data_IF_433339570241
#
_entry.id   IF_433339570241
#
_cell.length_a   1.000
_cell.length_b   1.000
_cell.length_c   1.000
_cell.angle_alpha   90.00
_cell.angle_beta   90.00
_cell.angle_gamma   90.00
#
_symmetry.space_group_name_H-M   'P 1'
#
loop_
_entity.id
_entity.type
_entity.pdbx_description
1 polymer ?
#
# COMPACT_ATOMS: atom_id res chain seq x y z
N UNK A 1 12.17 -9.29 -17.62
CA UNK A 1 12.41 -8.03 -18.93
C UNK A 1 13.11 -6.86 -17.81
N UNK A 2 14.59 -7.09 -18.11
CA UNK A 2 15.41 -5.94 -17.72
C UNK A 2 15.31 -4.28 -18.18
N UNK A 3 15.22 -3.96 -17.27
CA UNK A 3 15.18 -1.98 -17.70
C UNK A 3 15.99 -2.03 -19.06
N UNK A 4 16.12 -1.43 -20.04
CA UNK A 4 16.74 -1.34 -21.44
C UNK A 4 17.24 0.44 -20.56
N UNK A 5 18.76 0.14 -21.32
CA UNK A 5 19.64 1.57 -20.72
C UNK A 5 19.27 2.57 -21.09
N UNK A 6 18.12 2.52 -22.70
CA UNK A 6 17.63 3.69 -23.18
C UNK A 6 16.84 4.53 -22.24
N UNK A 7 15.82 3.54 -21.71
CA UNK A 7 15.10 3.83 -20.42
C UNK A 7 15.67 4.37 -19.58
N UNK A 8 16.42 3.56 -18.55
CA UNK A 8 17.46 4.07 -17.39
C UNK A 8 17.92 5.68 -17.62
N UNK A 9 18.36 5.68 -18.53
CA UNK A 9 18.90 6.96 -19.02
C UNK A 9 18.63 8.06 -19.35
N UNK A 10 16.58 7.83 -19.69
CA UNK A 10 15.59 8.74 -19.71
C UNK A 10 15.06 9.50 -18.52
N UNK A 11 14.70 8.40 -17.51
CA UNK A 11 14.43 8.37 -16.35
C UNK A 11 15.57 9.52 -15.28
N UNK A 12 16.71 9.14 -15.30
CA UNK A 12 17.80 9.71 -14.68
C UNK A 12 17.28 11.17 -15.35
N UNK A 13 17.49 11.75 -16.69
CA UNK A 13 18.11 12.73 -17.57
C UNK A 13 16.49 13.23 -17.02
N UNK A 14 15.32 13.02 -17.08
CA UNK A 14 14.09 13.36 -16.74
C UNK A 14 14.17 14.23 -15.12
N UNK A 15 14.75 13.40 -14.59
CA UNK A 15 14.58 13.46 -12.16
C UNK A 15 15.73 15.19 -12.80
N UNK A 16 17.05 15.05 -13.29
CA UNK A 16 17.84 15.80 -13.26
C UNK A 16 17.23 17.36 -13.49
N UNK A 17 17.08 17.28 -15.06
CA UNK A 17 16.01 18.30 -15.78
C UNK A 17 15.20 18.72 -14.87
N UNK A 18 13.83 18.41 -13.96
CA UNK A 18 13.54 18.75 -13.20
C UNK A 18 13.74 19.33 -12.02
N UNK A 19 14.77 19.04 -11.55
CA UNK A 19 15.81 19.36 -10.41
C UNK A 19 16.79 20.50 -10.54
N UNK A 20 16.86 21.15 -11.82
CA UNK A 20 18.10 21.52 -12.64
C UNK A 20 19.08 21.21 -12.55
N UNK A 21 19.39 19.99 -12.40
CA UNK A 21 21.03 19.35 -12.08
C UNK A 21 21.56 19.69 -13.70
N UNK A 22 22.67 19.35 -13.30
CA UNK A 22 23.78 19.16 -14.52
C UNK A 22 23.75 17.88 -15.01
N UNK A 23 22.47 17.32 -16.24
CA UNK A 23 22.85 16.32 -16.94
C UNK A 23 22.87 16.12 -18.29
N UNK A 24 23.29 15.59 -19.19
CA UNK A 24 22.96 15.32 -20.44
C UNK A 24 21.74 15.92 -21.26
N UNK A 25 21.07 16.93 -21.44
CA UNK A 25 20.38 17.78 -21.91
C UNK A 25 19.57 16.88 -23.21
N UNK A 26 18.03 16.78 -22.75
CA UNK A 26 17.21 15.85 -23.59
C UNK A 26 16.24 16.99 -23.55
N UNK A 27 15.05 16.82 -24.95
CA UNK A 27 13.75 17.07 -24.61
C UNK A 27 12.78 16.61 -24.02
N UNK A 28 12.03 17.56 -23.33
CA UNK A 28 10.88 16.67 -22.42
C UNK A 28 9.88 15.51 -23.64
N UNK A 29 9.68 16.24 -24.96
CA UNK A 29 9.08 15.32 -25.82
C UNK A 29 9.85 14.28 -25.80
N UNK A 30 11.09 14.48 -26.25
CA UNK A 30 11.82 12.97 -26.21
C UNK A 30 11.74 11.72 -24.95
N UNK A 31 11.57 12.23 -24.20
CA UNK A 31 11.61 11.56 -22.73
C UNK A 31 10.00 11.21 -22.69
N UNK A 32 9.02 11.98 -22.95
CA UNK A 32 7.69 11.45 -23.03
C UNK A 32 7.24 10.15 -24.57
N UNK A 33 8.36 10.65 -25.05
CA UNK A 33 7.91 9.45 -26.34
C UNK A 33 8.33 7.97 -25.88
N UNK A 34 9.75 8.17 -25.26
CA UNK A 34 10.42 7.10 -24.69
C UNK A 34 9.75 6.11 -23.68
N UNK A 35 8.77 6.87 -22.80
CA UNK A 35 8.01 5.87 -21.27
C UNK A 35 6.55 6.15 -22.71
N UNK A 36 6.07 6.70 -22.92
CA UNK A 36 4.93 6.11 -23.94
C UNK A 36 5.39 4.74 -24.70
N UNK A 37 6.65 4.89 -25.19
CA UNK A 37 6.99 3.42 -25.96
C UNK A 37 6.65 2.42 -25.11
N UNK A 38 7.36 2.62 -23.71
CA UNK A 38 7.28 1.29 -22.98
C UNK A 38 5.62 1.12 -22.36
N UNK A 39 4.73 1.78 -21.95
CA UNK A 39 3.61 1.54 -21.56
C UNK A 39 2.72 1.25 -23.09
N UNK A 40 3.17 1.55 -23.98
CA UNK A 40 2.44 0.79 -25.59
C UNK A 40 2.78 -0.44 -24.90
N UNK A 41 4.22 -0.82 -24.65
CA UNK A 41 4.37 -2.30 -24.70
C UNK A 41 3.18 -3.18 -23.63
N UNK A 42 3.67 -2.64 -22.84
CA UNK A 42 2.65 -3.50 -21.42
C UNK A 42 1.01 -3.46 -21.54
N UNK A 43 0.71 -2.36 -22.43
CA UNK A 43 -1.02 -2.08 -23.49
C UNK A 43 -0.88 -3.50 -24.35
N UNK A 44 -0.02 -3.87 -25.09
CA UNK A 44 -0.23 -4.56 -25.73
C UNK A 44 -0.02 -6.38 -26.12
N UNK A 45 1.27 -5.88 -24.98
CA UNK A 45 1.56 -7.36 -24.81
C UNK A 45 1.39 -8.48 -23.79
N UNK A 46 1.00 -7.62 -22.96
CA UNK A 46 0.45 -8.33 -21.75
C UNK A 46 -0.80 -8.61 -21.67
N UNK A 47 -1.39 -9.88 -21.88
CA UNK A 47 -2.40 -10.29 -22.05
C UNK A 47 -3.03 -9.96 -20.31
N UNK A 48 -4.23 -9.81 -20.02
CA UNK A 48 -4.83 -9.12 -18.28
C UNK A 48 -4.44 -11.04 -17.67
N UNK A 49 -4.54 -11.80 -18.23
CA UNK A 49 -3.99 -13.47 -17.23
C UNK A 49 -2.99 -13.18 -16.38
N UNK A 50 -1.94 -12.66 -17.09
CA UNK A 50 0.02 -12.30 -16.85
C UNK A 50 0.00 -11.25 -15.87
N UNK A 51 -0.88 -10.76 -16.09
CA UNK A 51 -0.98 -8.97 -15.24
C UNK A 51 -0.24 -9.14 -13.84
N UNK A 52 -0.59 -10.18 -12.85
CA UNK A 52 0.29 -10.21 -11.44
C UNK A 52 1.83 -10.44 -11.63
N UNK A 53 2.06 -10.73 -12.77
CA UNK A 53 3.84 -10.50 -12.69
C UNK A 53 4.38 -9.13 -12.60
N UNK A 54 3.26 -8.01 -12.88
CA UNK A 54 3.91 -6.66 -12.17
C UNK A 54 3.58 -6.45 -11.44
N UNK A 55 3.03 -7.53 -10.13
CA UNK A 55 2.78 -7.35 -8.97
C UNK A 55 4.37 -7.68 -7.91
N UNK A 56 5.34 -7.93 -8.89
CA UNK A 56 6.93 -8.00 -8.78
C UNK A 56 7.30 -6.62 -9.43
N UNK A 57 8.43 -6.20 -8.48
CA UNK A 57 9.08 -4.72 -8.51
C UNK A 57 9.69 -5.49 -9.93
N UNK A 58 10.61 -5.97 -9.98
CA UNK A 58 12.27 -6.44 -10.56
C UNK A 58 10.73 -6.85 -12.42
N UNK A 59 9.72 -6.91 -12.52
CA UNK A 59 8.74 -7.28 -13.73
C UNK A 59 8.39 -5.79 -13.97
N UNK A 60 8.02 -4.98 -12.80
CA UNK A 60 7.45 -3.72 -13.54
C UNK A 60 8.49 -3.02 -13.58
N UNK A 61 9.35 -2.82 -13.30
CA UNK A 61 10.75 -1.79 -13.13
C UNK A 61 10.51 -1.06 -14.31
N UNK A 62 10.93 -1.88 -15.85
CA UNK A 62 10.19 -0.61 -16.51
C UNK A 62 8.93 0.39 -16.70
N UNK A 63 8.18 -0.18 -16.67
CA UNK A 63 6.50 0.54 -16.29
C UNK A 63 6.88 1.33 -14.93
N UNK A 64 7.36 0.93 -14.02
CA UNK A 64 8.02 2.24 -13.16
C UNK A 64 8.51 3.21 -13.56
N UNK A 65 9.46 3.28 -14.09
CA UNK A 65 10.66 4.00 -14.85
C UNK A 65 9.57 4.93 -15.78
N UNK A 66 9.37 4.20 -16.89
CA UNK A 66 7.93 5.17 -17.67
C UNK A 66 6.82 5.68 -16.76
N UNK A 67 6.18 5.42 -15.41
CA UNK A 67 5.20 6.51 -15.02
C UNK A 67 6.03 7.29 -14.31
N UNK A 68 6.95 6.97 -13.82
CA UNK A 68 7.86 8.39 -13.22
C UNK A 68 8.33 9.79 -14.05
N UNK A 69 8.83 9.17 -15.61
CA UNK A 69 9.04 9.71 -16.66
C UNK A 69 8.09 10.68 -16.84
N UNK A 70 6.41 10.05 -16.75
CA UNK A 70 5.80 10.76 -17.31
C UNK A 70 5.40 11.80 -16.46
N UNK A 71 5.61 11.70 -14.74
CA UNK A 71 5.24 12.25 -13.89
C UNK A 71 6.09 13.72 -13.85
N UNK A 72 7.32 13.33 -14.43
CA UNK A 72 7.92 14.56 -13.94
C UNK A 72 7.67 15.54 -15.15
N UNK A 73 8.00 14.58 -16.63
CA UNK A 73 7.27 15.82 -18.14
C UNK A 73 5.89 16.04 -17.20
N UNK A 74 5.04 16.06 -16.80
CA UNK A 74 3.93 16.86 -16.23
C UNK A 74 4.32 17.85 -15.32
N UNK A 75 5.21 17.46 -14.51
CA UNK A 75 5.42 18.58 -13.23
C UNK A 75 6.69 19.69 -14.17
N UNK A 76 6.63 19.28 -15.23
CA UNK A 76 7.58 20.27 -16.26
C UNK A 76 6.86 21.16 -16.83
N UNK A 77 5.48 21.08 -16.60
CA UNK A 77 4.77 22.10 -16.90
C UNK A 77 4.08 23.28 -15.84
N UNK A 78 4.68 24.11 -15.88
CA UNK A 78 4.32 25.45 -14.74
C UNK A 78 3.04 25.01 -14.18
N UNK A 79 2.82 25.58 -12.83
CA UNK A 79 1.03 25.67 -12.18
C UNK A 79 0.37 26.84 -13.12
N UNK A 80 0.52 27.09 -14.49
CA UNK A 80 -0.13 28.38 -15.24
C UNK A 80 -1.57 28.12 -14.95
N UNK A 81 -2.00 29.17 -14.46
CA UNK A 81 -3.41 29.28 -14.22
C UNK A 81 -4.33 29.64 -16.14
N UNK A 82 -4.93 29.28 -16.05
CA UNK A 82 -5.81 29.03 -17.22
C UNK A 82 -6.25 30.39 -17.78
N UNK A 83 -5.36 31.25 -18.39
CA UNK A 83 -5.73 32.10 -19.33
C UNK A 83 -4.72 31.86 -20.79
N UNK A 84 -5.33 32.53 -21.76
CA UNK A 84 -5.22 31.48 -22.85
C UNK A 84 -3.95 30.96 -23.79
N UNK A 85 -2.94 32.07 -23.19
CA UNK A 85 -1.57 31.06 -24.30
C UNK A 85 -1.61 30.14 -22.99
N UNK A 86 -1.81 29.71 -21.87
CA UNK A 86 -1.89 28.35 -21.15
C UNK A 86 -2.62 27.38 -21.25
N UNK A 87 -3.78 27.65 -21.84
CA UNK A 87 -4.64 26.65 -21.86
C UNK A 87 -4.55 25.28 -22.72
N UNK A 88 -3.99 25.17 -23.56
CA UNK A 88 -3.14 23.89 -24.21
C UNK A 88 -2.52 23.45 -23.21
N UNK A 89 -0.98 23.79 -22.50
CA UNK A 89 -0.43 23.35 -21.34
C UNK A 89 -1.13 22.59 -20.37
N UNK A 90 -2.00 23.32 -19.88
CA UNK A 90 -3.07 22.55 -19.03
C UNK A 90 -3.66 21.82 -18.86
N UNK A 91 -4.01 21.74 -20.16
CA UNK A 91 -5.01 20.19 -20.65
C UNK A 91 -3.97 19.47 -21.11
N UNK A 92 -2.25 19.31 -21.20
CA UNK A 92 -1.47 18.65 -21.45
C UNK A 92 -0.84 18.33 -20.46
N UNK A 93 -1.23 18.99 -18.98
CA UNK A 93 -0.82 18.80 -17.65
C UNK A 93 -1.58 17.73 -17.35
N UNK A 94 -2.95 17.65 -17.18
CA UNK A 94 -4.12 17.15 -16.99
C UNK A 94 -4.08 15.65 -17.42
N UNK A 95 -3.60 15.52 -19.16
CA UNK A 95 -3.97 14.72 -19.74
C UNK A 95 -2.28 13.79 -18.80
N UNK A 96 -1.32 14.31 -19.11
CA UNK A 96 0.22 13.86 -18.72
C UNK A 96 -0.63 12.72 -16.59
N UNK A 97 -0.56 13.91 -15.87
CA UNK A 97 -1.08 13.56 -14.52
C UNK A 97 -1.67 12.25 -14.41
N UNK A 98 -2.75 12.36 -15.29
CA UNK A 98 -4.15 11.25 -15.53
C UNK A 98 -3.22 9.83 -16.21
N UNK A 99 -2.64 9.79 -17.00
CA UNK A 99 -1.53 8.86 -17.72
C UNK A 99 -0.77 8.42 -16.88
N UNK A 100 0.15 9.33 -15.92
CA UNK A 100 0.77 8.71 -14.93
C UNK A 100 0.47 8.30 -13.42
N UNK A 101 -1.11 8.49 -13.58
CA UNK A 101 -1.65 8.19 -12.39
C UNK A 101 -2.24 6.07 -12.29
N UNK A 102 -2.86 6.10 -14.14
CA UNK A 102 -3.23 5.33 -14.63
C UNK A 102 -2.01 4.10 -14.88
N UNK A 103 -0.90 4.49 -14.66
CA UNK A 103 0.43 3.68 -15.02
C UNK A 103 0.95 3.58 -13.69
N UNK A 104 1.12 4.43 -13.04
CA UNK A 104 1.14 3.62 -11.44
C UNK A 104 0.14 2.71 -10.83
N UNK A 105 -0.90 2.67 -11.12
CA UNK A 105 -1.91 1.64 -11.04
C UNK A 105 -1.57 0.22 -12.05
N UNK A 106 -1.21 0.35 -13.09
CA UNK A 106 -0.70 -0.70 -13.97
C UNK A 106 -0.40 -1.98 -13.24
N UNK A 107 0.50 -1.48 -12.03
CA UNK A 107 1.33 -2.23 -11.25
C UNK A 107 0.75 -2.26 -10.22
N UNK A 108 -0.22 -1.71 -9.67
CA UNK A 108 -0.61 -2.12 -7.77
C UNK A 108 -0.40 -0.68 -7.49
N UNK A 109 0.09 0.37 -7.99
CA UNK A 109 0.63 1.20 -6.76
C UNK A 109 -0.50 2.25 -6.97
N UNK A 110 -1.46 2.02 -6.60
CA UNK A 110 -2.74 2.63 -6.42
C UNK A 110 -2.29 4.03 -4.92
N UNK A 111 -1.62 3.99 -4.24
CA UNK A 111 -0.86 4.99 -3.53
C UNK A 111 -0.29 6.14 -4.05
N UNK A 112 0.40 5.93 -4.89
CA UNK A 112 1.41 6.59 -5.59
C UNK A 112 0.13 7.64 -6.77
N UNK A 113 -0.59 6.29 -7.20
CA UNK A 113 -1.66 7.25 -8.21
C UNK A 113 -2.62 8.44 -7.36
N UNK A 114 -3.07 7.95 -6.60
CA UNK A 114 -3.52 8.67 -4.98
C UNK A 114 -2.91 10.11 -5.16
N UNK A 115 -1.58 9.83 -4.89
CA UNK A 115 -0.50 11.01 -4.91
C UNK A 115 -0.30 12.09 -5.75
N UNK A 116 -0.31 11.26 -7.43
CA UNK A 116 -0.25 11.84 -8.70
C UNK A 116 -1.66 12.73 -9.05
N UNK A 117 -3.10 12.20 -8.58
CA UNK A 117 -4.10 12.71 -8.56
C UNK A 117 -4.17 14.22 -7.74
N UNK A 118 -3.86 13.94 -6.53
CA UNK A 118 -3.72 14.82 -5.88
C UNK A 118 -3.48 16.42 -6.36
N UNK A 119 -2.65 15.96 -7.26
CA UNK A 119 -1.92 17.23 -8.62
C UNK A 119 -2.91 18.26 -9.46
N UNK A 120 -3.85 17.22 -9.46
CA UNK A 120 -5.17 17.83 -9.66
C UNK A 120 -6.17 18.36 -9.63
N UNK A 121 -6.46 19.82 -9.66
CA UNK A 121 -8.11 19.69 -9.78
C UNK A 121 -9.15 19.19 -10.27
N UNK A 122 -10.31 18.78 -9.60
CA UNK A 122 -11.26 17.56 -10.16
C UNK A 122 -11.90 18.32 -11.64
N UNK A 123 -12.49 19.65 -11.18
CA UNK A 123 -12.81 20.97 -12.58
C UNK A 123 -11.84 20.51 -13.91
N UNK A 124 -10.97 20.01 -13.55
CA UNK A 124 -9.85 20.27 -15.06
C UNK A 124 -9.58 18.58 -15.67
N UNK A 125 -10.97 17.58 -14.95
CA UNK A 125 -11.48 16.37 -15.51
C UNK A 125 -12.61 16.54 -16.49
N UNK A 126 -12.60 17.35 -17.62
CA UNK A 126 -13.50 17.75 -18.28
C UNK A 126 -13.86 16.92 -19.30
N UNK A 127 -13.78 15.45 -19.22
CA UNK A 127 -14.49 14.64 -19.98
C UNK A 127 -14.48 13.28 -19.18
N UNK A 128 -15.40 12.27 -19.90
CA UNK A 128 -15.84 11.24 -19.68
C UNK A 128 -14.88 10.27 -19.77
N UNK A 129 -13.78 10.25 -20.78
CA UNK A 129 -12.59 9.51 -20.55
C UNK A 129 -11.64 9.50 -19.54
N UNK A 130 -11.49 10.96 -19.21
CA UNK A 130 -10.44 11.23 -18.02
C UNK A 130 -11.02 10.77 -16.50
N UNK A 131 -12.27 11.15 -16.47
CA UNK A 131 -12.76 10.75 -15.04
C UNK A 131 -12.96 9.14 -15.07
N UNK A 132 -13.18 8.74 -15.97
CA UNK A 132 -13.14 6.75 -16.03
C UNK A 132 -11.52 6.46 -15.65
N UNK A 133 -10.89 7.00 -16.57
CA UNK A 133 -9.44 6.68 -16.18
C UNK A 133 -9.14 6.90 -14.58
N UNK A 134 -8.81 7.97 -14.15
CA UNK A 134 -8.87 8.29 -12.93
C UNK A 134 -9.60 7.74 -11.77
N UNK A 135 -10.59 7.28 -11.69
CA UNK A 135 -11.64 6.48 -10.85
C UNK A 135 -10.73 5.62 -11.12
N UNK A 136 -10.52 4.13 -12.01
CA UNK A 136 -10.01 3.38 -11.99
C UNK A 136 -8.66 3.34 -11.59
N UNK A 137 -7.95 4.53 -11.39
CA UNK A 137 -6.56 4.04 -10.92
C UNK A 137 -6.81 4.60 -9.82
N UNK A 138 -7.26 5.81 -9.16
CA UNK A 138 -7.55 6.07 -7.71
C UNK A 138 -9.00 6.07 -7.14
N UNK A 139 -9.25 4.89 -6.58
CA UNK A 139 -11.07 5.20 -6.22
C UNK A 139 -11.18 5.71 -5.02
N UNK A 140 -10.40 6.41 -4.60
CA UNK A 140 -10.61 7.70 -4.25
C UNK A 140 -11.42 8.63 -4.20
N UNK A 141 -11.49 8.33 -5.63
CA UNK A 141 -12.28 9.34 -6.20
C UNK A 141 -13.27 9.33 -6.80
N UNK A 142 -13.52 7.55 -6.89
CA UNK A 142 -15.48 7.32 -6.93
C UNK A 142 -16.64 8.26 -6.25
N UNK A 143 -16.54 8.78 -5.15
CA UNK A 143 -17.99 9.49 -4.37
C UNK A 143 -17.36 10.97 -5.64
N UNK A 144 -16.71 11.54 -5.97
CA UNK A 144 -16.69 12.50 -6.69
C UNK A 144 -16.92 12.60 -8.10
N UNK A 145 -16.91 11.59 -8.60
CA UNK A 145 -16.66 11.08 -9.76
C UNK A 145 -18.62 10.84 -10.64
N UNK A 146 -18.99 10.30 -9.18
CA UNK A 146 -20.03 10.07 -9.60
C UNK A 146 -21.30 11.04 -9.29
N UNK A 147 -20.39 12.08 -8.60
CA UNK A 147 -21.29 13.87 -8.45
C UNK A 147 -20.94 14.67 -9.77
N UNK A 148 -19.65 13.81 -10.61
CA UNK A 148 -19.34 14.85 -11.97
C UNK A 148 -20.83 14.99 -12.97
N UNK A 149 -20.69 16.10 -13.88
CA UNK A 149 -21.50 16.44 -14.74
C UNK A 149 -21.10 15.97 -16.01
N UNK A 150 -19.92 16.02 -15.60
CA UNK A 150 -18.91 15.27 -17.24
C UNK A 150 -18.96 13.74 -17.73
N UNK A 151 -19.48 12.75 -16.69
CA UNK A 151 -19.86 11.85 -16.85
C UNK A 151 -20.86 10.97 -17.68
N UNK A 152 -20.96 10.23 -18.54
CA UNK A 152 -22.46 9.78 -19.01
C UNK A 152 -22.78 8.64 -18.38
N UNK A 153 -24.11 8.11 -18.62
CA UNK A 153 -24.85 7.58 -17.91
C UNK A 153 -24.29 6.13 -17.55
N UNK A 154 -23.81 5.50 -18.95
CA UNK A 154 -22.91 4.12 -19.21
C UNK A 154 -21.63 4.50 -17.81
N UNK A 155 -20.60 5.57 -18.02
CA UNK A 155 -19.59 5.66 -16.95
C UNK A 155 -20.15 5.73 -15.85
N UNK A 156 -21.02 6.60 -15.65
CA UNK A 156 -21.62 6.27 -14.12
C UNK A 156 -22.33 4.57 -13.96
N UNK A 157 -22.70 4.14 -14.29
CA UNK A 157 -23.30 2.21 -14.02
C UNK A 157 -21.73 1.88 -13.89
N UNK A 158 -20.67 2.20 -14.89
CA UNK A 158 -19.79 1.10 -14.59
C UNK A 158 -19.14 1.95 -12.85
N UNK A 159 -18.98 3.01 -12.85
CA UNK A 159 -18.27 3.38 -11.59
C UNK A 159 -19.18 3.37 -10.01
N UNK A 160 -20.26 2.95 -10.44
CA UNK A 160 -20.98 2.21 -9.07
C UNK A 160 -20.82 0.70 -9.71
N UNK A 161 -20.56 0.14 -10.24
CA UNK A 161 -20.26 -1.55 -10.17
C UNK A 161 -18.91 -1.46 -9.69
N UNK A 162 -18.31 -0.63 -10.17
CA UNK A 162 -16.54 -0.65 -9.30
C UNK A 162 -16.87 -0.73 -7.79
N UNK A 163 -17.66 0.82 -7.40
CA UNK A 163 -17.42 0.84 -6.06
C UNK A 163 -18.42 -0.15 -5.35
N UNK A 164 -19.22 -1.37 -5.99
CA UNK A 164 -20.22 -1.96 -5.42
C UNK A 164 -19.02 -3.52 -4.86
N UNK A 165 -18.20 -3.69 -6.11
CA UNK A 165 -17.00 -4.90 -6.21
C UNK A 165 -16.06 -4.16 -5.02
N UNK A 166 -15.70 -3.30 -5.31
CA UNK A 166 -14.51 -2.47 -4.13
C UNK A 166 -15.05 -3.00 -2.60
N UNK A 167 -16.52 -2.92 -2.66
CA UNK A 167 -17.08 -2.60 -1.03
C UNK A 167 -17.77 -4.65 -0.89
N UNK A 168 -17.78 -4.97 -1.25
CA UNK A 168 -18.03 -6.64 -1.53
C UNK A 168 -17.37 -7.77 -1.99
N UNK A 169 -15.95 -7.57 -2.80
CA UNK A 169 -15.25 -7.90 -3.04
C UNK A 169 -15.97 -9.82 -4.15
N UNK A 170 -17.60 -9.23 -4.69
CA UNK A 170 -17.93 -10.09 -5.70
C UNK A 170 -17.11 -9.91 -7.58
N UNK A 171 -16.10 -11.93 -7.00
CA UNK A 171 -15.17 -11.76 -7.97
C UNK A 171 -15.99 -11.71 -9.17
N UNK A 172 -17.45 -12.11 -9.40
CA UNK A 172 -18.26 -12.15 -10.62
C UNK A 172 -18.79 -10.72 -11.40
N UNK A 173 -18.36 -9.71 -10.71
CA UNK A 173 -18.33 -8.63 -11.04
C UNK A 173 -17.13 -8.18 -11.44
N UNK A 174 -16.00 -8.76 -11.03
CA UNK A 174 -14.48 -8.49 -11.84
C UNK A 174 -13.96 -8.33 -13.18
N UNK A 175 -14.81 -9.78 -13.55
CA UNK A 175 -14.54 -10.09 -14.97
C UNK A 175 -15.80 -9.20 -16.08
N UNK A 176 -16.63 -8.95 -15.66
CA UNK A 176 -17.80 -7.99 -16.08
C UNK A 176 -17.43 -6.35 -15.89
N UNK A 177 -16.69 -6.09 -15.16
CA UNK A 177 -15.89 -4.97 -15.17
C UNK A 177 -14.86 -4.71 -16.02
N UNK A 178 -14.15 -5.61 -16.52
CA UNK A 178 -13.77 -5.65 -17.89
C UNK A 178 -14.00 -5.25 -19.09
N UNK A 179 -15.08 -6.17 -19.40
CA UNK A 179 -15.62 -6.17 -20.49
C UNK A 179 -16.87 -5.16 -20.47
N UNK A 180 -16.93 -4.09 -19.52
CA UNK A 180 -18.19 -3.41 -20.01
C UNK A 180 -16.88 -2.20 -20.18
N UNK A 181 -15.87 -1.72 -19.87
CA UNK A 181 -14.32 -0.52 -19.87
C UNK A 181 -14.31 -1.30 -21.23
N UNK A 182 -14.20 -2.44 -21.41
CA UNK A 182 -13.65 -2.38 -22.99
C UNK A 182 -14.66 -1.63 -24.40
N UNK A 183 -15.99 -1.81 -23.76
CA UNK A 183 -17.06 -1.42 -24.18
C UNK A 183 -17.30 0.12 -24.08
N UNK A 184 -17.05 1.00 -23.36
CA UNK A 184 -16.87 2.21 -22.70
C UNK A 184 -15.63 2.57 -23.91
N UNK A 185 -14.67 1.70 -24.20
CA UNK A 185 -13.65 2.45 -24.91
C UNK A 185 -13.63 2.64 -26.42
N UNK A 186 -14.46 1.89 -27.01
CA UNK A 186 -15.16 1.98 -27.98
C UNK A 186 -16.06 2.85 -28.51
N UNK A 187 -16.56 4.02 -27.78
CA UNK A 187 -16.92 5.04 -28.30
C UNK A 187 -15.95 6.08 -28.54
N UNK A 188 -16.51 7.00 -29.89
CA UNK A 188 -15.47 7.95 -30.58
C UNK A 188 -15.10 8.92 -28.88
N UNK A 189 -13.67 8.71 -28.69
CA UNK A 189 -12.42 9.24 -27.96
C UNK A 189 -11.32 9.91 -28.38
N UNK A 190 -11.05 10.69 -28.23
CA UNK A 190 -9.61 11.04 -28.75
C UNK A 190 -8.54 9.98 -28.41
N UNK A 191 -7.23 10.45 -29.27
CA UNK A 191 -6.18 9.40 -29.25
C UNK A 191 -5.44 9.44 -27.67
N UNK A 192 -5.29 10.17 -27.11
CA UNK A 192 -4.82 10.57 -25.83
C UNK A 192 -5.85 9.72 -24.87
N UNK A 193 -7.08 9.98 -24.84
CA UNK A 193 -8.33 9.00 -24.12
C UNK A 193 -7.61 7.75 -24.29
N UNK A 194 -7.93 7.62 -25.52
CA UNK A 194 -7.79 5.90 -25.80
C UNK A 194 -6.23 5.10 -25.53
N UNK A 195 -5.60 5.94 -25.17
CA UNK A 195 -4.07 5.75 -24.70
C UNK A 195 -4.05 5.41 -23.20
N UNK A 196 -4.79 6.55 -22.32
CA UNK A 196 -5.31 6.62 -21.13
C UNK A 196 -6.30 5.33 -20.76
N UNK A 197 -6.91 4.84 -21.21
CA UNK A 197 -7.97 3.84 -20.89
C UNK A 197 -7.06 2.15 -21.54
N UNK A 198 -6.45 2.64 -22.16
CA UNK A 198 -5.80 1.26 -22.58
C UNK A 198 -4.61 0.82 -20.94
N UNK A 199 -4.07 1.89 -20.18
CA UNK A 199 -3.28 1.86 -19.35
C UNK A 199 -3.96 1.27 -17.99
N UNK A 200 -5.73 1.96 -17.93
CA UNK A 200 -6.93 1.80 -16.84
C UNK A 200 -7.46 0.54 -17.20
N UNK A 201 -7.26 0.05 -18.27
CA UNK A 201 -7.70 -1.55 -18.37
C UNK A 201 -6.57 -2.79 -17.60
N UNK A 202 -5.66 -2.32 -17.78
CA UNK A 202 -4.59 -2.72 -16.82
C UNK A 202 -4.40 -2.55 -15.36
N UNK A 203 -4.73 -1.17 -15.05
CA UNK A 203 -5.31 -0.86 -13.66
C UNK A 203 -5.77 -1.90 -12.70
N UNK A 204 -7.31 -1.35 -13.72
CA UNK A 204 -8.33 -2.16 -13.41
C UNK A 204 -8.75 -3.78 -13.15
N UNK A 205 -7.50 -4.27 -13.99
CA UNK A 205 -7.30 -5.63 -13.85
C UNK A 205 -6.06 -5.81 -12.13
N UNK A 206 -5.35 -4.80 -11.97
CA UNK A 206 -4.70 -4.84 -10.44
C UNK A 206 -5.59 -4.29 -9.44
N UNK A 207 -6.70 -3.11 -9.68
CA UNK A 207 -7.68 -2.51 -8.88
C UNK A 207 -8.50 -4.28 -7.99
N UNK A 208 -9.05 -4.98 -9.13
CA UNK A 208 -9.54 -6.14 -8.96
C UNK A 208 -8.84 -7.23 -7.86
N UNK A 209 -7.53 -7.32 -8.98
CA UNK A 209 -7.04 -8.84 -7.76
C UNK A 209 -6.26 -8.14 -6.52
N UNK A 210 -6.07 -6.60 -6.10
CA UNK A 210 -5.65 -6.25 -5.14
C UNK A 210 -6.27 -6.08 -4.04
N UNK A 211 -8.00 -5.46 -4.45
CA UNK A 211 -9.10 -5.67 -3.49
C UNK A 211 -9.15 -5.89 -2.10
N UNK A 212 -9.21 -4.92 -0.83
CA UNK A 212 -9.13 -5.59 0.41
C UNK A 212 -10.66 -6.66 0.07
N UNK A 213 -11.68 -6.04 -0.10
CA UNK A 213 -12.92 -6.84 -0.09
C UNK A 213 -12.97 -8.07 -0.16
N UNK A 214 -11.88 -8.80 -1.27
CA UNK A 214 -11.63 -9.53 -1.42
C UNK A 214 -11.69 -10.83 -0.23
N UNK A 215 -10.74 -10.49 0.75
CA UNK A 215 -10.53 -11.29 2.20
C UNK A 215 -11.57 -11.10 2.73
N UNK A 216 -13.15 -10.46 2.49
CA UNK A 216 -14.37 -10.61 3.51
C UNK A 216 -14.75 -11.88 2.74
N UNK A 217 -14.03 -12.61 1.61
CA UNK A 217 -15.05 -14.29 1.17
C UNK A 217 -14.23 -14.87 2.08
N UNK A 218 -13.30 -14.71 2.87
CA UNK A 218 -13.00 -16.12 3.90
C UNK A 218 -13.65 -16.67 5.01
N UNK A 219 -14.02 -17.43 5.00
CA UNK A 219 -15.08 -17.97 6.23
C UNK A 219 -14.20 -17.45 7.44
N UNK A 220 -14.72 -16.56 7.71
CA UNK A 220 -14.04 -15.55 9.28
C UNK A 220 -15.69 -14.97 9.55
N UNK A 221 -14.86 -14.78 11.21
CA UNK A 221 -16.02 -13.98 12.06
C UNK A 221 -16.41 -12.41 11.31
N UNK A 222 -17.64 -12.51 12.12
CA UNK A 222 -18.57 -11.49 11.38
C UNK A 222 -17.72 -10.20 12.36
N UNK A 223 -16.68 -10.01 12.95
CA UNK A 223 -15.68 -9.48 13.54
C UNK A 223 -14.93 -8.70 12.55
N UNK A 224 -14.27 -10.13 11.71
CA UNK A 224 -13.83 -9.65 10.62
C UNK A 224 -14.06 -9.03 10.06
N UNK A 225 -14.87 -9.38 9.64
CA UNK A 225 -15.52 -8.53 8.39
C UNK A 225 -15.64 -7.08 8.53
N UNK A 226 -16.41 -6.99 9.75
CA UNK A 226 -16.93 -5.53 10.11
C UNK A 226 -15.21 -4.58 10.25
N UNK A 227 -14.06 -5.26 10.73
CA UNK A 227 -13.00 -4.88 10.35
C UNK A 227 -12.32 -4.34 9.15
N UNK A 228 -12.61 -5.48 8.31
CA UNK A 228 -12.44 -5.09 6.69
C UNK A 228 -13.35 -4.22 6.19
N UNK A 229 -14.52 -3.71 6.23
CA UNK A 229 -15.65 -2.73 5.83
C UNK A 229 -15.18 -1.41 6.61
N UNK A 230 -14.56 -1.26 7.72
CA UNK A 230 -14.10 -0.17 8.56
C UNK A 230 -13.22 0.52 7.66
N UNK A 231 -12.07 -0.66 7.26
CA UNK A 231 -10.97 0.18 5.98
C UNK A 231 -11.14 0.28 5.05
N UNK A 232 -12.14 -0.06 4.44
CA UNK A 232 -12.75 0.36 3.16
C UNK A 232 -13.75 1.49 3.17
N UNK A 233 -14.77 1.82 4.75
CA UNK A 233 -14.95 3.42 4.73
C UNK A 233 -14.02 4.65 4.79
N UNK A 234 -12.52 3.62 5.84
CA UNK A 234 -11.53 4.49 5.79
C UNK A 234 -10.44 5.26 4.06
N UNK A 235 -11.54 4.89 3.39
CA UNK A 235 -10.81 5.28 1.77
C UNK A 235 -9.96 4.33 1.58
N UNK A 236 -9.55 3.38 1.95
CA UNK A 236 -8.58 2.38 1.91
C UNK A 236 -9.40 0.82 1.11
N UNK A 237 -8.95 1.18 -0.43
CA UNK A 237 -9.59 -0.36 -1.37
C UNK A 237 -9.22 -1.53 -1.84
N UNK A 238 -7.70 -1.19 -1.52
CA UNK A 238 -6.34 -1.94 -2.06
C UNK A 238 -5.46 -2.03 -0.92
N UNK A 239 -4.71 -3.15 -1.25
CA UNK A 239 -3.79 -3.53 -1.00
C UNK A 239 -2.69 -3.26 -1.50
N UNK A 240 -1.53 -3.29 -1.08
CA UNK A 240 -0.06 -3.19 -2.11
C UNK A 240 0.29 -4.15 -2.05
N UNK A 241 1.03 -4.53 -3.43
CA UNK A 241 1.56 -5.99 -4.02
C UNK A 241 2.54 -6.77 -3.05
N UNK A 242 3.24 -5.94 -2.07
CA UNK A 242 3.92 -7.01 -0.47
C UNK A 242 2.86 -7.61 0.02
N UNK A 243 1.60 -6.75 0.65
CA UNK A 243 0.69 -7.00 1.34
C UNK A 243 -0.24 -8.49 0.77
N UNK A 244 -0.92 -7.97 -0.66
CA UNK A 244 -1.58 -8.99 -1.39
C UNK A 244 -0.36 -10.21 -1.23
N UNK A 245 1.11 -10.40 -1.80
CA UNK A 245 1.80 -11.54 -1.92
C UNK A 245 1.76 -12.41 -0.11
N UNK A 246 2.18 -11.84 0.64
CA UNK A 246 1.89 -12.75 2.00
C UNK A 246 0.32 -13.21 2.59
N UNK A 247 -0.99 -12.38 1.83
CA UNK A 247 -2.15 -12.55 2.31
C UNK A 247 -2.33 -13.65 1.17
N UNK A 248 -2.50 -13.45 0.33
CA UNK A 248 -2.85 -14.40 -1.32
C UNK A 248 -3.57 -16.05 -1.17
N UNK A 249 -2.62 -16.59 -0.29
CA UNK A 249 -2.48 -18.07 0.53
C UNK A 249 -3.38 -18.60 1.78
N UNK A 250 -3.66 -17.60 2.20
CA UNK A 250 -4.63 -17.52 3.74
C UNK A 250 -3.49 -17.87 4.96
N UNK A 251 -2.66 -18.73 4.40
CA UNK A 251 -1.74 -19.44 5.41
C UNK A 251 -1.41 -18.12 6.85
N UNK A 252 -1.30 -17.15 6.31
CA UNK A 252 -0.93 -16.06 7.49
C UNK A 252 -1.68 -15.58 8.14
N UNK A 253 -3.12 -15.52 7.92
CA UNK A 253 -4.20 -15.27 8.45
C UNK A 253 -4.82 -16.25 9.37
N UNK A 254 -4.44 -17.71 9.60
CA UNK A 254 -5.33 -19.09 9.45
C UNK A 254 -3.99 -19.27 10.77
N UNK A 255 -2.54 -19.85 10.17
CA UNK A 255 -1.54 -19.89 11.32
C UNK A 255 -1.60 -19.68 12.50
N UNK A 256 -1.86 -20.76 13.63
CA UNK A 256 -1.46 -20.52 14.58
C UNK A 256 0.16 -19.82 15.27
N UNK A 257 0.70 -20.55 14.38
CA UNK A 257 2.21 -20.23 14.69
C UNK A 257 3.10 -18.96 14.59
N UNK A 258 4.01 -18.66 15.39
CA UNK A 258 4.89 -17.49 15.24
C UNK A 258 5.56 -17.35 13.64
N UNK A 259 5.54 -15.95 13.42
CA UNK A 259 5.74 -15.64 12.10
C UNK A 259 6.59 -13.86 12.07
N UNK A 260 7.53 -14.35 10.89
CA UNK A 260 8.59 -13.35 10.52
C UNK A 260 8.12 -12.13 8.94
N UNK A 261 7.65 -11.16 9.58
CA UNK A 261 7.28 -10.55 8.23
C UNK A 261 7.95 -9.97 7.75
N UNK A 262 8.66 -9.81 6.93
CA UNK A 262 9.85 -9.00 6.52
C UNK A 262 9.49 -8.28 5.14
N UNK A 263 9.08 -7.01 5.17
CA UNK A 263 8.65 -6.26 4.22
C UNK A 263 9.21 -4.51 4.40
N UNK A 264 9.46 -4.36 3.39
CA UNK A 264 10.11 -2.41 3.03
C UNK A 264 9.25 -2.01 3.94
N UNK A 265 9.94 -0.72 4.50
CA UNK A 265 9.18 0.43 5.27
C UNK A 265 8.13 1.44 4.25
N UNK A 266 7.36 1.81 4.60
CA UNK A 266 6.03 2.39 4.09
C UNK A 266 5.34 1.26 2.83
N UNK A 267 5.23 -0.06 3.19
CA UNK A 267 4.98 -0.72 2.52
C UNK A 267 3.30 -1.74 3.27
N UNK A 268 3.16 -0.61 4.58
CA UNK A 268 1.76 -0.78 5.10
C UNK A 268 1.96 -2.10 6.16
N UNK A 269 2.93 -2.41 6.53
CA UNK A 269 3.24 -3.57 8.02
C UNK A 269 1.74 -2.99 8.78
N UNK A 270 1.67 -2.31 9.27
CA UNK A 270 0.56 -2.28 10.28
C UNK A 270 -0.71 -2.37 9.71
N UNK A 271 -1.17 -2.80 8.47
CA UNK A 271 -1.79 -3.05 7.50
C UNK A 271 -2.07 -4.81 8.03
N UNK A 272 -0.90 -5.37 7.39
CA UNK A 272 -0.79 -6.69 8.14
C UNK A 272 -1.28 -7.07 9.26
N UNK A 273 -0.16 -6.69 10.34
CA UNK A 273 -0.92 -6.31 11.90
C UNK A 273 -1.80 -6.64 12.04
N UNK A 274 -3.06 -4.72 12.02
CA UNK A 274 -4.36 -4.98 12.07
C UNK A 274 -5.25 -6.32 11.79
N UNK A 275 -4.95 -6.97 10.21
CA UNK A 275 -5.46 -8.03 9.57
C UNK A 275 -5.40 -9.15 10.55
N UNK A 276 -3.99 -9.22 11.16
CA UNK A 276 -3.54 -11.00 11.78
C UNK A 276 -4.40 -10.30 13.00
N UNK A 277 -4.36 -9.38 13.68
CA UNK A 277 -4.91 -9.15 15.25
C UNK A 277 -6.82 -9.17 14.64
N UNK A 278 -6.94 -8.88 13.77
CA UNK A 278 -8.95 -8.89 13.47
C UNK A 278 -8.90 -10.23 12.85
N UNK A 279 -8.20 -11.06 12.14
CA UNK A 279 -8.46 -12.28 12.20
C UNK A 279 -8.53 -13.20 13.14
N UNK A 280 -8.30 -13.29 14.18
CA UNK A 280 -8.23 -13.59 15.82
C UNK A 280 -9.21 -13.16 16.82
N UNK A 281 -9.66 -11.77 16.48
CA UNK A 281 -10.75 -11.08 17.29
C UNK A 281 -11.85 -12.25 17.37
N UNK A 282 -12.19 -12.33 18.78
CA UNK A 282 -13.88 -12.90 18.94
C UNK A 282 -14.37 -12.18 20.27
N UNK A 283 -15.20 -12.68 20.77
CA UNK A 283 -16.67 -12.37 21.70
C UNK A 283 -15.80 -12.68 22.95
N UNK A 284 -14.66 -13.13 23.05
CA UNK A 284 -14.04 -13.90 24.23
C UNK A 284 -13.31 -12.53 24.88
N UNK A 285 -12.79 -12.38 26.15
CA UNK A 285 -12.18 -11.04 26.50
C UNK A 285 -10.49 -11.29 26.58
N UNK A 286 -10.11 -11.87 25.30
CA UNK A 286 -8.58 -11.68 24.84
C UNK A 286 -7.91 -10.09 24.91
N UNK A 287 -6.69 -10.81 24.65
CA UNK A 287 -6.01 -9.24 24.64
C UNK A 287 -5.08 -9.44 23.20
N UNK A 288 -4.99 -8.97 22.53
CA UNK A 288 -4.16 -8.62 21.31
C UNK A 288 -2.90 -7.62 22.34
N UNK A 289 -1.63 -7.54 21.47
CA UNK A 289 -0.53 -6.34 21.89
C UNK A 289 0.19 -5.84 20.60
N UNK A 290 -0.08 -4.63 20.60
CA UNK A 290 0.96 -4.17 19.41
C UNK A 290 1.82 -3.36 20.14
N UNK A 291 3.39 -3.33 19.59
CA UNK A 291 4.56 -3.05 20.25
C UNK A 291 5.15 -2.27 19.42
N UNK A 292 5.17 -0.88 19.64
CA UNK A 292 6.23 0.00 18.51
C UNK A 292 7.23 0.63 19.43
N UNK A 293 7.98 0.86 18.77
CA UNK A 293 9.58 1.25 18.85
C UNK A 293 9.73 2.75 19.26
N UNK A 294 8.74 3.37 19.38
CA UNK A 294 8.79 4.80 19.31
C UNK A 294 6.93 5.75 19.75
N UNK A 295 7.30 6.38 20.51
CA UNK A 295 5.90 7.04 21.21
C UNK A 295 4.94 7.98 20.16
N UNK A 296 5.84 8.25 19.18
CA UNK A 296 5.19 9.25 17.71
C UNK A 296 4.75 7.75 16.73
N UNK A 297 5.10 7.02 16.67
CA UNK A 297 4.42 5.98 16.03
C UNK A 297 3.31 5.09 16.92
N UNK A 298 3.12 4.86 17.71
CA UNK A 298 2.37 4.41 18.77
C UNK A 298 1.25 5.44 19.05
N UNK A 299 1.03 6.49 18.61
CA UNK A 299 -0.39 7.54 18.51
C UNK A 299 -0.83 6.98 17.11
N UNK A 300 0.08 6.90 16.11
CA UNK A 300 -0.82 6.91 14.94
C UNK A 300 -1.44 5.52 14.48
N UNK A 301 -0.49 4.44 15.29
CA UNK A 301 -1.02 2.94 14.78
C UNK A 301 -1.99 3.22 16.13
N UNK A 302 -2.16 3.47 17.12
CA UNK A 302 -3.18 3.53 18.24
C UNK A 302 -4.71 4.02 17.61
N UNK A 303 -4.61 5.23 16.67
CA UNK A 303 -5.39 6.15 16.14
C UNK A 303 -6.09 5.34 14.92
N UNK A 304 -5.10 4.44 14.23
CA UNK A 304 -5.60 3.35 13.00
C UNK A 304 -6.26 2.52 13.71
N UNK A 305 -6.34 1.67 14.32
CA UNK A 305 -6.40 0.42 15.09
C UNK A 305 -7.69 0.92 15.52
N UNK A 306 -7.59 1.80 16.04
CA UNK A 306 -9.10 2.39 17.14
C UNK A 306 -10.31 2.79 15.78
N UNK A 307 -9.59 3.37 14.82
CA UNK A 307 -10.71 3.60 13.48
C UNK A 307 -11.30 2.00 12.81
N UNK A 308 -10.79 1.64 12.74
CA UNK A 308 -10.66 0.01 12.33
C UNK A 308 -11.75 -1.24 13.25
N UNK A 309 -11.03 -0.99 14.23
CA UNK A 309 -11.54 -1.69 15.56
C UNK A 309 -13.26 -1.58 15.50
N UNK A 310 -13.85 -2.91 15.43
CA UNK A 310 -15.40 -2.86 15.53
C UNK A 310 -15.74 -2.48 17.07
N UNK A 311 -16.83 -1.89 17.23
CA UNK A 311 -17.50 -0.81 18.47
C UNK A 311 -17.32 -1.62 20.17
N UNK A 312 -17.53 -3.08 19.52
CA UNK A 312 -17.48 -4.14 21.35
C UNK A 312 -15.60 -4.43 21.32
N UNK A 313 -14.80 -4.27 20.44
CA UNK A 313 -13.18 -4.56 20.54
C UNK A 313 -12.83 -2.95 21.28
N UNK A 314 -12.26 -3.14 22.64
CA UNK A 314 -11.40 -2.37 23.03
C UNK A 314 -9.99 -1.95 22.25
N UNK A 315 -9.99 -0.74 21.85
CA UNK A 315 -8.48 -0.12 21.75
C UNK A 315 -7.95 0.59 22.70
N UNK A 316 -7.05 0.31 23.17
CA UNK A 316 -6.17 0.93 24.46
C UNK A 316 -4.49 1.41 23.72
N UNK A 317 -4.15 2.70 24.13
CA UNK A 317 -3.02 3.20 24.15
C UNK A 317 -1.83 3.58 25.68
N UNK A 318 -0.61 2.88 25.40
CA UNK A 318 0.08 2.69 26.66
C UNK A 318 1.36 3.22 26.09
N UNK A 319 1.75 4.38 25.75
CA UNK A 319 3.36 4.94 25.30
C UNK A 319 3.68 6.21 25.59
N UNK A 320 4.96 6.39 26.46
CA UNK A 320 5.39 7.83 26.72
C UNK A 320 4.45 8.11 27.76
N UNK A 321 4.15 9.03 28.24
CA UNK A 321 3.30 9.17 29.71
C UNK A 321 1.88 9.61 28.86
N UNK A 322 1.33 8.89 27.86
CA UNK A 322 -0.29 8.45 27.12
C UNK A 322 -0.50 7.44 27.79
N UNK A 323 -1.82 7.71 28.29
CA UNK A 323 -2.43 6.42 28.78
C UNK A 323 -4.07 6.41 28.39
N UNK A 324 -4.44 5.80 27.58
CA UNK A 324 -5.79 6.56 27.25
C UNK A 324 -6.85 5.67 28.32
N UNK A 325 -6.82 5.03 29.37
CA UNK A 325 -7.24 4.24 30.11
C UNK A 325 -6.50 3.42 31.66
N UNK A 326 -7.34 3.32 32.88
CA UNK A 326 -6.73 3.02 34.12
C UNK A 326 -6.56 1.70 34.21
N UNK A 327 -7.61 1.01 33.28
CA UNK A 327 -7.30 -0.63 33.61
C UNK A 327 -7.29 -1.00 32.14
N UNK A 328 -7.51 -2.52 31.95
CA UNK A 328 -7.51 -2.93 30.82
C UNK A 328 -8.82 -3.97 30.96
N UNK A 329 -9.97 -3.64 30.10
CA UNK A 329 -11.26 -4.12 30.37
C UNK A 329 -11.38 -5.98 30.80
N UNK A 330 -11.76 -6.34 31.93
CA UNK A 330 -11.98 -8.00 32.01
C UNK A 330 -12.95 -8.34 30.98
N UNK A 331 -13.91 -7.60 30.17
CA UNK A 331 -15.18 -8.24 29.46
C UNK A 331 -15.60 -8.35 28.19
N UNK A 332 -13.98 -7.21 27.80
CA UNK A 332 -14.37 -6.94 26.25
C UNK A 332 -12.53 -7.86 25.58
N UNK A 333 -12.46 -7.85 24.33
CA UNK A 333 -11.66 -8.18 23.54
C UNK A 333 -10.86 -6.58 23.27
N UNK A 334 -9.73 -6.95 23.89
CA UNK A 334 -9.00 -5.64 23.93
C UNK A 334 -7.59 -5.64 23.20
N UNK A 335 -7.06 -4.23 22.54
CA UNK A 335 -5.87 -3.93 21.65
C UNK A 335 -5.23 -3.01 22.37
N UNK A 336 -4.08 -3.21 22.38
CA UNK A 336 -2.80 -2.54 23.22
C UNK A 336 -2.14 -2.27 22.68
N UNK A 337 -2.20 -0.96 22.28
CA UNK A 337 -0.57 -0.23 21.52
C UNK A 337 0.33 -0.04 22.14
N UNK A 338 1.56 -0.39 22.41
CA UNK A 338 2.47 -0.40 24.20
C UNK A 338 3.84 -0.15 23.22
N UNK A 339 4.80 0.96 24.34
CA UNK A 339 6.07 0.82 23.81
C UNK A 339 6.44 -0.34 24.95
N UNK A 340 7.89 -0.76 24.73
CA UNK A 340 8.81 -1.80 25.04
C UNK A 340 8.85 -1.67 26.80
N UNK A 341 8.84 -0.45 27.28
CA UNK A 341 8.91 -0.09 28.86
C UNK A 341 7.34 -0.35 29.15
N UNK A 342 6.73 0.34 28.71
CA UNK A 342 5.58 0.32 29.06
C UNK A 342 4.38 -1.10 29.01
N UNK A 343 4.76 -2.01 28.42
CA UNK A 343 5.05 -3.18 28.21
C UNK A 343 5.50 -3.84 29.38
N UNK A 344 7.01 -3.97 29.24
CA UNK A 344 7.29 -4.87 30.55
C UNK A 344 6.60 -4.36 31.95
N UNK A 345 6.40 -3.20 32.46
CA UNK A 345 5.54 -2.41 33.50
C UNK A 345 4.44 -3.34 33.43
N UNK A 346 3.56 -3.44 32.52
CA UNK A 346 2.23 -3.94 32.78
C UNK A 346 2.10 -5.50 32.77
N UNK A 347 3.47 -6.01 32.32
CA UNK A 347 3.16 -7.71 32.25
C UNK A 347 3.98 -8.13 33.60
N UNK A 348 4.17 -6.90 34.93
CA UNK A 348 5.27 -7.30 35.93
C UNK A 348 3.27 -7.32 37.09
N UNK A 349 2.65 -6.04 36.62
CA UNK A 349 1.80 -5.84 37.30
C UNK A 349 0.05 -6.46 37.08
N UNK A 350 0.33 -6.80 35.90
CA UNK A 350 -1.02 -7.49 35.81
C UNK A 350 -0.75 -9.15 35.29
N UNK A 351 -0.38 -10.11 37.11
CA UNK A 351 -0.86 -11.34 36.66
C UNK A 351 -1.51 -12.19 35.33
N UNK A 352 -2.70 -11.46 35.30
CA UNK A 352 -3.57 -12.49 34.69
C UNK A 352 -3.79 -12.45 33.11
N UNK A 353 -2.93 -10.98 32.83
CA UNK A 353 -2.95 -10.90 31.26
C UNK A 353 -2.41 -12.06 30.84
N UNK A 354 -1.24 -12.68 30.69
CA UNK A 354 -1.35 -13.82 30.55
C UNK A 354 -1.76 -15.24 29.77
N UNK A 355 -2.91 -15.05 30.78
CA UNK A 355 -4.13 -15.98 30.65
C UNK A 355 -5.01 -15.89 29.14
N UNK A 356 -5.19 -14.46 29.30
CA UNK A 356 -6.09 -13.57 28.20
C UNK A 356 -5.23 -13.48 26.90
N UNK A 357 -4.06 -13.45 26.92
CA UNK A 357 -2.84 -13.17 25.41
C UNK A 357 -3.65 -14.07 24.24
N UNK A 358 -3.58 -13.69 23.12
CA UNK A 358 -4.41 -14.11 21.88
C UNK A 358 -3.16 -13.56 20.50
N UNK A 359 -2.37 -12.14 20.65
CA UNK A 359 -1.60 -11.99 19.62
C UNK A 359 -0.48 -10.75 20.15
N UNK A 360 0.91 -11.17 19.93
CA UNK A 360 1.67 -10.06 20.63
C UNK A 360 2.59 -9.69 18.79
N UNK A 361 2.28 -8.72 18.64
CA UNK A 361 2.94 -7.76 17.43
C UNK A 361 3.87 -7.06 17.65
N UNK A 362 5.58 -7.48 17.52
CA UNK A 362 6.22 -6.12 17.71
C UNK A 362 6.66 -5.75 16.47
N UNK A 363 6.42 -4.10 16.62
CA UNK A 363 6.95 -3.46 15.35
C UNK A 363 8.56 -2.83 14.94
N UNK A 364 8.87 -2.56 13.74
CA UNK A 364 10.26 -2.86 13.69
C UNK A 364 10.94 -3.72 14.66
N UNK A 365 10.85 -4.86 14.34
CA UNK A 365 11.85 -6.22 15.56
C UNK A 365 13.31 -6.12 15.12
N UNK A 366 14.13 -5.64 13.90
CA UNK A 366 15.22 -4.93 13.82
C UNK A 366 15.63 -4.35 15.13
N UNK A 367 15.08 -3.86 15.79
CA UNK A 367 15.62 -3.34 17.52
C UNK A 367 16.01 -4.08 18.22
N UNK A 368 15.74 -5.89 17.99
CA UNK A 368 16.45 -6.31 18.81
C UNK A 368 18.08 -6.52 18.80
N UNK A 369 18.28 -5.74 17.28
CA UNK A 369 19.86 -5.27 17.03
C UNK A 369 20.71 -4.13 17.78
N UNK A 370 19.86 -3.67 18.37
CA UNK A 370 20.07 -2.23 18.99
C UNK A 370 20.96 -2.25 20.65
N UNK A 371 21.62 -2.63 21.09
CA UNK A 371 22.20 -2.76 22.08
C UNK A 371 21.39 -2.81 23.32
N UNK A 372 21.39 -1.57 24.36
CA UNK A 372 20.65 -2.06 25.52
C UNK A 372 19.15 -1.87 25.41
N UNK A 373 18.74 -1.17 23.86
CA UNK A 373 17.29 -0.92 23.89
C UNK A 373 16.58 -2.29 22.70
N UNK A 374 17.95 -2.95 22.39
CA UNK A 374 17.69 -4.54 21.51
C UNK A 374 17.41 -5.81 23.21
N UNK A 375 18.03 -5.72 24.22
CA UNK A 375 18.31 -6.45 24.84
C UNK A 375 16.73 -6.49 25.65
N UNK A 376 16.57 -5.00 25.98
CA UNK A 376 14.93 -5.12 26.67
C UNK A 376 13.80 -5.93 25.74
N UNK A 377 14.19 -5.11 24.07
CA UNK A 377 12.78 -5.95 23.44
C UNK A 377 13.21 -7.29 23.81
N UNK A 378 14.30 -8.08 22.97
CA UNK A 378 15.01 -9.47 23.56
C UNK A 378 13.88 -9.89 24.79
N UNK A 379 14.47 -9.62 25.82
CA UNK A 379 13.86 -9.88 26.84
C UNK A 379 12.38 -10.19 27.15
N UNK A 380 11.76 -9.41 26.63
CA UNK A 380 10.18 -8.86 26.57
C UNK A 380 9.73 -10.42 25.62
N UNK A 381 10.44 -10.41 24.59
CA UNK A 381 10.16 -11.51 23.30
C UNK A 381 10.19 -12.78 24.18
N UNK A 382 11.66 -13.02 24.97
CA UNK A 382 11.62 -14.28 25.41
C UNK A 382 10.72 -14.65 26.37
N UNK A 383 10.19 -13.42 27.65
CA UNK A 383 8.97 -13.77 28.55
C UNK A 383 8.06 -14.85 27.29
N UNK A 384 7.47 -14.11 26.53
CA UNK A 384 6.14 -14.55 25.44
C UNK A 384 7.12 -16.33 25.67
N UNK A 385 7.48 -16.33 24.51
CA UNK A 385 8.42 -17.73 24.45
C UNK A 385 8.59 -18.91 25.76
N UNK A 386 8.34 -18.35 26.98
CA UNK A 386 8.51 -19.16 27.80
C UNK A 386 7.23 -18.96 28.41
N UNK A 387 6.19 -18.26 28.60
CA UNK A 387 4.69 -18.63 28.63
C UNK A 387 4.02 -19.37 27.38
N UNK A 388 4.22 -19.81 26.15
CA UNK A 388 4.26 -20.67 24.69
C UNK A 388 4.63 -21.73 25.64
N UNK A 389 5.85 -22.03 26.27
CA UNK A 389 6.04 -23.48 26.59
C UNK A 389 5.13 -23.52 28.25
N UNK A 390 4.68 -22.40 28.88
CA UNK A 390 3.66 -22.90 29.89
C UNK A 390 2.46 -23.06 29.20
N UNK A 391 1.90 -23.62 27.95
CA UNK A 391 0.68 -23.71 27.56
C UNK A 391 0.14 -22.48 27.12
N UNK A 392 0.05 -21.38 27.00
CA UNK A 392 -0.37 -20.67 26.74
C UNK A 392 -0.82 -20.15 25.23
N UNK A 393 -1.74 -20.57 24.56
CA UNK A 393 -1.42 -20.40 23.18
C UNK A 393 -1.75 -18.84 22.36
N UNK A 394 -0.54 -18.25 22.71
CA UNK A 394 -0.24 -16.78 22.21
C UNK A 394 0.53 -16.66 21.18
N UNK A 395 0.15 -16.11 19.66
CA UNK A 395 0.97 -16.04 18.30
C UNK A 395 1.98 -14.84 18.53
N UNK A 396 3.36 -15.23 18.29
CA UNK A 396 4.44 -13.60 18.57
C UNK A 396 4.69 -13.42 16.47
N UNK A 397 4.53 -12.47 16.46
CA UNK A 397 4.84 -11.56 14.88
C UNK A 397 5.45 -10.69 15.15
N UNK A 398 6.68 -10.99 14.76
CA UNK A 398 7.53 -10.00 14.56
C UNK A 398 7.48 -8.95 12.87
N UNK A 399 7.69 -8.02 12.71
CA UNK A 399 7.25 -7.14 11.74
C UNK A 399 8.73 -6.12 11.50
N UNK A 400 9.52 -6.57 10.65
CA UNK A 400 10.01 -5.44 10.53
C UNK A 400 10.69 -5.25 9.04
N UNK A 401 11.58 -4.05 8.46
CA UNK A 401 11.79 -3.95 7.41
C UNK A 401 13.27 -4.47 6.47
N UNK A 402 14.32 -4.43 7.66
CA UNK A 402 15.26 -5.20 7.20
C UNK A 402 16.03 -6.22 8.48
N UNK A 403 16.18 -7.46 8.03
CA UNK A 403 16.74 -7.92 9.42
C UNK A 403 18.15 -9.10 8.73
N UNK A 404 19.20 -8.93 9.95
CA UNK A 404 20.42 -9.36 9.14
C UNK A 404 20.36 -10.82 9.00
N UNK A 405 19.93 -11.69 10.11
CA UNK A 405 19.86 -13.01 9.90
C UNK A 405 18.47 -13.88 10.52
N UNK A 406 17.05 -13.92 9.51
CA UNK A 406 16.27 -14.16 9.80
C UNK A 406 16.42 -15.70 10.19
N UNK A 407 17.29 -16.60 10.09
CA UNK A 407 17.50 -17.78 9.89
C UNK A 407 17.73 -18.01 11.67
N UNK A 408 18.38 -17.19 11.92
CA UNK A 408 18.79 -17.30 13.72
C UNK A 408 17.46 -17.01 14.41
N UNK A 409 16.87 -16.03 14.05
CA UNK A 409 15.71 -15.31 14.35
C UNK A 409 14.32 -16.16 14.77
N UNK A 410 14.51 -17.43 13.22
CA UNK A 410 13.23 -17.64 13.49
C UNK A 410 13.26 -19.28 14.49
N UNK A 411 14.57 -19.49 14.14
CA UNK A 411 14.75 -20.65 15.29
C UNK A 411 14.50 -20.73 16.72
N UNK A 412 14.91 -19.33 17.13
CA UNK A 412 14.63 -18.85 18.53
C UNK A 412 13.34 -18.59 18.87
N UNK A 413 12.75 -17.68 17.73
CA UNK A 413 10.98 -18.06 18.00
C UNK A 413 10.07 -19.31 17.95
N UNK A 414 11.11 -20.31 17.19
CA UNK A 414 10.59 -21.54 17.47
C UNK A 414 10.44 -22.12 16.16
N UNK A 415 11.14 -23.48 15.73
CA UNK A 415 11.49 -24.09 14.36
C UNK A 415 10.25 -23.95 13.43
N UNK A 416 9.34 -23.81 13.93
CA UNK A 416 7.59 -24.03 13.21
C UNK A 416 7.50 -22.42 12.91
N UNK A 417 8.43 -21.28 13.40
CA UNK A 417 7.82 -20.14 12.98
C UNK A 417 7.80 -19.97 11.32
N UNK A 418 7.35 -19.26 10.64
CA UNK A 418 6.71 -18.74 9.30
C UNK A 418 7.20 -17.55 9.00
N UNK A 419 8.36 -17.54 7.50
CA UNK A 419 9.17 -16.19 7.26
C UNK A 419 7.69 -15.76 6.02
N UNK A 420 7.51 -14.52 6.35
CA UNK A 420 6.99 -13.99 4.80
C UNK A 420 7.87 -12.66 4.48
N UNK A 421 8.17 -12.84 3.04
CA UNK A 421 8.87 -11.74 2.85
C UNK A 421 8.82 -10.85 1.05
N UNK A 422 9.03 -9.83 1.25
CA UNK A 422 8.64 -9.43 -0.19
C UNK A 422 9.24 -8.43 -0.51
N UNK A 423 10.14 -7.66 -1.68
CA UNK A 423 11.14 -6.80 -1.69
C UNK A 423 10.66 -5.36 -2.16
N UNK A 424 9.33 -5.41 -2.54
CA UNK A 424 8.97 -4.75 -3.38
C UNK A 424 8.22 -3.02 -2.66
N UNK A 425 8.37 -2.46 -3.38
CA UNK A 425 8.52 -0.87 -2.39
C UNK A 425 7.46 0.63 -3.46
N UNK A 426 6.74 1.30 -2.74
CA UNK A 426 5.79 2.33 -3.46
C UNK A 426 6.74 2.90 -3.92
N UNK A 427 7.81 3.18 -3.78
CA UNK A 427 8.88 4.67 -4.11
C UNK A 427 10.42 4.01 -4.71
N UNK A 428 11.18 4.26 -5.01
CA UNK A 428 12.07 3.69 -5.56
C UNK A 428 13.01 4.67 -4.65
N UNK A 429 13.83 4.49 -4.15
CA UNK A 429 15.24 4.83 -3.48
C UNK A 429 16.30 4.94 -4.72
N UNK A 430 16.47 6.39 -5.11
CA UNK A 430 18.25 6.63 -5.58
C UNK A 430 18.97 7.26 -5.17
N UNK A 431 19.95 7.00 -5.20
CA UNK A 431 21.42 7.24 -4.15
C UNK A 431 22.36 7.98 -5.44
N UNK A 432 22.23 9.52 -4.94
CA UNK A 432 23.47 9.93 -5.90
C UNK A 432 24.67 10.77 -5.12
N UNK A 433 26.01 11.17 -5.65
CA UNK A 433 26.73 12.16 -4.75
C UNK A 433 26.55 13.17 -5.16
N UNK A 434 26.03 14.01 -5.01
CA UNK A 434 26.26 15.28 -5.41
C UNK A 434 27.95 15.96 -5.12
N UNK A 435 29.20 16.11 -5.53
CA UNK A 435 30.41 16.46 -5.18
C UNK A 435 30.35 18.04 -5.46
N UNK A 436 31.34 18.93 -4.57
CA UNK A 436 31.46 20.10 -4.31
C UNK A 436 31.66 21.05 -5.84
N UNK A 437 32.30 20.13 -6.97
CA UNK A 437 32.29 20.50 -8.36
C UNK A 437 30.75 21.05 -8.91
N UNK A 438 30.06 20.69 -8.46
CA UNK A 438 28.55 20.22 -8.91
C UNK A 438 28.31 19.08 -9.70
N UNK A 439 28.89 18.02 -10.02
CA UNK A 439 28.61 17.16 -10.59
C UNK A 439 27.96 15.82 -9.59
N UNK A 440 26.80 15.35 -10.37
CA UNK A 440 25.85 14.49 -9.68
C UNK A 440 26.41 13.14 -10.28
N UNK A 441 26.75 12.29 -9.72
CA UNK A 441 27.03 10.86 -9.94
C UNK A 441 26.03 9.75 -9.52
N UNK A 442 25.55 9.06 -10.02
CA UNK A 442 24.26 8.27 -9.50
C UNK A 442 25.15 6.94 -8.79
N UNK A 443 25.03 6.41 -7.45
CA UNK A 443 25.41 5.27 -7.13
C UNK A 443 24.33 3.72 -7.41
N UNK A 444 23.20 4.18 -6.67
CA UNK A 444 22.43 3.34 -7.07
C UNK A 444 20.89 3.84 -7.18
N UNK A 445 19.99 3.60 -7.88
CA UNK A 445 18.77 3.70 -8.29
C UNK A 445 18.32 2.82 -9.84
N UNK A 446 17.76 2.02 -9.57
CA UNK A 446 17.08 1.26 -10.92
C UNK A 446 15.48 1.21 -10.64
#
# INVERSE_FOLDING_TARGET
MTLNEELLRAERTAWGMARGLNVEPASWGYLLAVAQREIGYYQKRLLLPDSEKLLSEEVASPLIAAARIILEVADSFDRVALDTLDAEKARQRVLLLTLAGCAFGMYGNFPSAAAVHKKLDDRELRSDGLWLAAAVSNPRLIPRALLSSHITGQTRAFIERLNYFLRTGDEGEGDRLVRHLEELMVANRSPAEMTMLGCARLALKQITTLAIAKLMKRDRSTIFHRYISNIIEDQRHCLLPPQYNVLKDDDLLESENNCIITLPTSTGKTLIAGLIIAARMSSAPRVAIYVVPYIALGRQVYETLRRHAPDHVAVLGYFGVFNSHTTIPSDAYSILVVTPERLDGILRTSSNIYQRLDTVVFDEAHGVENGSRGARLEAIITRFRLQQQKSYPLRIVLLSAVLSDVVHLRRWLGTDAEHYSDTWRPTARRLGIWTHEGVLAWIYGT
#
